data_IF_986938630597
#
_entry.id   IF_986938630597
#
_cell.length_a   1.000
_cell.length_b   1.000
_cell.length_c   1.000
_cell.angle_alpha   90.00
_cell.angle_beta   90.00
_cell.angle_gamma   90.00
#
_symmetry.space_group_name_H-M   'P 1'
#
loop_
_entity.id
_entity.type
_entity.pdbx_description
1 polymer ?
#
# COMPACT_ATOMS: atom_id res chain seq x y z
N UNK A 1 23.02 -83.76 -16.82
CA UNK A 1 22.83 -82.47 -17.38
C UNK A 1 21.84 -81.80 -17.01
N UNK A 2 21.70 -80.47 -16.26
CA UNK A 2 20.91 -79.96 -15.67
C UNK A 2 20.39 -78.87 -17.29
N UNK A 3 19.90 -78.59 -16.62
CA UNK A 3 19.28 -76.77 -16.89
C UNK A 3 17.29 -76.97 -16.59
N UNK A 4 17.31 -76.44 -15.28
CA UNK A 4 16.67 -74.49 -15.00
C UNK A 4 15.59 -74.23 -16.05
N UNK A 5 14.69 -74.37 -14.24
CA UNK A 5 13.58 -73.73 -14.23
C UNK A 5 13.61 -72.16 -13.48
N UNK A 6 12.93 -70.80 -14.41
CA UNK A 6 13.37 -69.83 -13.79
C UNK A 6 12.05 -69.14 -13.49
N UNK A 7 12.48 -69.50 -11.95
CA UNK A 7 11.30 -68.32 -10.83
C UNK A 7 11.81 -67.33 -11.12
N UNK A 8 10.87 -66.38 -11.68
CA UNK A 8 10.98 -64.68 -11.65
C UNK A 8 10.88 -64.59 -10.18
N UNK A 9 12.04 -63.74 -9.95
CA UNK A 9 12.29 -63.40 -8.15
C UNK A 9 12.18 -62.01 -8.11
N UNK A 10 11.07 -61.52 -8.00
CA UNK A 10 10.25 -60.20 -7.78
C UNK A 10 10.64 -59.47 -6.99
N UNK A 11 11.86 -58.52 -7.66
CA UNK A 11 12.45 -57.68 -6.19
C UNK A 11 12.07 -56.76 -5.89
N UNK A 12 12.43 -56.57 -4.29
CA UNK A 12 12.00 -55.89 -3.31
C UNK A 12 11.89 -54.09 -3.48
N UNK A 13 12.37 -53.94 -5.01
CA UNK A 13 12.92 -52.48 -4.90
C UNK A 13 11.59 -51.44 -5.69
N UNK A 14 10.58 -52.24 -6.59
CA UNK A 14 9.34 -51.82 -7.09
C UNK A 14 9.06 -51.19 -6.43
N UNK A 15 8.26 -51.88 -4.99
CA UNK A 15 7.70 -51.54 -4.43
C UNK A 15 7.68 -49.86 -3.45
N UNK A 16 9.29 -50.14 -3.07
CA UNK A 16 9.44 -48.61 -2.62
C UNK A 16 9.55 -47.46 -3.52
N UNK A 17 9.55 -47.83 -4.95
CA UNK A 17 9.87 -46.23 -5.61
C UNK A 17 8.13 -46.21 -5.99
N UNK A 18 7.21 -46.58 -6.08
CA UNK A 18 5.88 -46.09 -6.42
C UNK A 18 4.94 -45.69 -5.13
N UNK A 19 5.55 -46.23 -3.85
CA UNK A 19 4.86 -45.84 -2.68
C UNK A 19 5.36 -44.19 -2.16
N UNK A 20 6.74 -43.80 -2.66
CA UNK A 20 7.55 -42.41 -2.33
C UNK A 20 7.13 -41.14 -3.06
N UNK A 21 6.46 -41.77 -4.72
CA UNK A 21 5.73 -40.98 -5.54
C UNK A 21 4.23 -40.70 -5.16
N UNK A 22 3.21 -41.45 -4.47
CA UNK A 22 2.13 -41.19 -4.53
C UNK A 22 1.70 -40.36 -2.93
N UNK A 23 3.04 -40.42 -1.91
CA UNK A 23 2.91 -39.54 -1.04
C UNK A 23 3.01 -37.85 -1.12
N UNK A 24 3.49 -37.80 -2.33
CA UNK A 24 3.77 -36.21 -2.99
C UNK A 24 2.71 -35.21 -4.08
N UNK A 25 1.48 -36.56 -4.08
CA UNK A 25 0.59 -35.58 -4.48
C UNK A 25 -0.94 -35.30 -3.48
N UNK A 26 -0.75 -34.94 -2.55
CA UNK A 26 -1.74 -35.27 -1.86
C UNK A 26 -1.51 -33.61 -0.96
N UNK A 27 -0.78 -32.43 -1.01
CA UNK A 27 -0.59 -31.65 -0.09
C UNK A 27 -0.43 -30.20 -1.02
N UNK A 28 -0.82 -29.90 -2.11
CA UNK A 28 -1.06 -28.55 -2.84
C UNK A 28 -2.55 -28.69 -2.58
N UNK A 29 -3.52 -29.05 -2.06
CA UNK A 29 -4.53 -28.49 -1.84
C UNK A 29 -4.30 -27.22 -0.78
N UNK A 30 -4.16 -25.93 -1.47
CA UNK A 30 -4.31 -24.74 -0.27
C UNK A 30 -5.16 -24.83 0.42
N UNK A 31 -4.50 -25.05 1.79
CA UNK A 31 -4.95 -25.03 3.08
C UNK A 31 -5.70 -23.55 2.98
N UNK A 32 -6.97 -23.43 2.59
CA UNK A 32 -8.00 -22.23 2.62
C UNK A 32 -8.01 -21.61 4.20
N UNK A 33 -6.85 -20.99 4.55
CA UNK A 33 -6.52 -20.43 5.75
C UNK A 33 -8.35 -20.42 6.12
N UNK A 34 -8.79 -20.44 7.25
CA UNK A 34 -9.86 -20.22 7.79
C UNK A 34 -10.32 -18.39 7.77
N UNK A 35 -11.38 -18.57 6.46
CA UNK A 35 -11.80 -17.18 6.79
C UNK A 35 -12.08 -15.69 8.01
N UNK A 36 -10.65 -15.17 7.85
CA UNK A 36 -10.49 -14.11 9.10
C UNK A 36 -12.19 -13.12 8.89
N UNK A 37 -12.36 -13.21 9.98
CA UNK A 37 -13.84 -13.19 10.31
C UNK A 37 -13.47 -11.23 11.32
N UNK A 38 -13.25 -10.61 10.49
CA UNK A 38 -12.85 -9.28 11.11
C UNK A 38 -14.35 -8.65 11.26
N UNK A 39 -15.33 -7.75 12.37
CA UNK A 39 -16.83 -7.10 12.18
C UNK A 39 -16.10 -5.57 12.11
N UNK A 40 -14.76 -5.39 11.66
CA UNK A 40 -14.56 -3.62 11.81
C UNK A 40 -13.07 -3.45 10.97
N UNK A 41 -12.87 -2.97 10.34
CA UNK A 41 -11.76 -2.29 10.17
C UNK A 41 -10.97 -0.64 10.59
N UNK A 42 -9.98 -0.78 10.99
CA UNK A 42 -9.56 0.68 11.21
C UNK A 42 -8.17 1.01 10.27
N UNK A 43 -8.02 1.84 9.92
CA UNK A 43 -7.52 2.19 9.07
C UNK A 43 -6.50 3.68 9.14
N UNK A 44 -5.35 3.63 9.21
CA UNK A 44 -4.46 4.72 9.39
C UNK A 44 -3.46 4.90 8.18
N UNK A 45 -3.15 5.99 7.61
CA UNK A 45 -3.02 6.24 6.10
C UNK A 45 -2.36 7.46 5.90
N UNK A 46 -2.40 7.27 4.42
CA UNK A 46 -2.12 8.81 3.77
C UNK A 46 -3.09 9.21 2.42
N UNK A 47 -2.78 9.32 1.51
CA UNK A 47 -3.47 9.66 0.28
C UNK A 47 -4.07 8.37 -0.39
N UNK A 48 -3.04 7.27 -0.35
CA UNK A 48 -3.20 6.00 -0.69
C UNK A 48 -4.28 5.33 -0.59
N UNK A 49 -5.13 5.72 0.79
CA UNK A 49 -6.14 5.10 1.28
C UNK A 49 -6.93 5.88 2.00
N UNK A 50 -7.01 7.34 1.70
CA UNK A 50 -7.51 8.43 2.26
C UNK A 50 -8.43 8.13 1.81
N UNK A 51 -10.54 8.12 1.80
CA UNK A 51 -11.72 7.89 2.01
C UNK A 51 -12.35 9.05 1.62
N UNK A 52 -11.67 10.62 2.17
CA UNK A 52 -12.54 11.55 2.32
C UNK A 52 -12.15 12.31 3.65
N UNK A 53 -11.13 12.29 4.35
CA UNK A 53 -10.62 12.94 5.54
C UNK A 53 -10.19 14.61 4.98
N UNK A 54 -8.97 14.10 3.92
CA UNK A 54 -8.83 15.35 3.77
C UNK A 54 -9.90 16.45 3.00
N UNK A 55 -10.69 15.65 2.75
CA UNK A 55 -11.84 16.00 1.39
C UNK A 55 -13.19 16.80 3.14
N UNK A 56 -13.29 16.34 3.86
CA UNK A 56 -14.03 17.30 5.28
C UNK A 56 -12.78 18.02 5.69
N UNK A 57 -11.94 18.00 6.38
CA UNK A 57 -11.06 18.85 6.48
C UNK A 57 -10.92 19.92 6.63
N UNK A 58 -10.06 19.78 5.15
CA UNK A 58 -9.02 21.12 4.62
C UNK A 58 -9.47 21.24 3.27
N UNK A 59 -9.67 20.64 2.49
CA UNK A 59 -10.43 21.12 0.80
C UNK A 59 -11.22 19.89 0.20
N UNK A 60 -12.39 20.39 -0.13
CA UNK A 60 -13.06 19.18 -0.94
C UNK A 60 -12.37 18.59 -2.05
N UNK A 61 -11.97 17.55 -2.50
CA UNK A 61 -11.04 17.18 -3.55
C UNK A 61 -12.37 17.28 -4.62
N UNK A 62 -11.90 17.73 -6.15
CA UNK A 62 -12.82 18.06 -6.72
C UNK A 62 -12.97 17.23 -8.29
N UNK A 63 -13.99 17.59 -9.30
CA UNK A 63 -13.83 16.49 -10.33
C UNK A 63 -12.47 16.34 -10.92
N UNK A 64 -12.16 15.58 -11.92
CA UNK A 64 -12.43 14.16 -12.11
C UNK A 64 -12.09 13.22 -11.26
N UNK A 65 -11.37 13.34 -9.88
CA UNK A 65 -11.33 11.99 -8.92
C UNK A 65 -12.58 11.42 -8.47
N UNK A 66 -13.10 10.27 -8.77
CA UNK A 66 -13.97 9.14 -8.15
C UNK A 66 -15.11 8.91 -9.11
N UNK A 67 -14.53 9.84 -10.33
CA UNK A 67 -15.85 9.46 -12.02
C UNK A 67 -15.71 8.03 -12.38
N UNK A 68 -14.33 7.49 -12.76
CA UNK A 68 -14.44 6.45 -13.26
C UNK A 68 -15.00 5.24 -12.49
N UNK A 69 -15.08 5.18 -11.20
CA UNK A 69 -15.79 4.53 -10.59
C UNK A 69 -16.66 4.65 -10.01
N UNK A 70 -17.09 5.87 -9.19
CA UNK A 70 -18.09 6.18 -8.41
C UNK A 70 -19.05 7.16 -9.12
N UNK A 71 -18.95 7.39 -10.51
CA UNK A 71 -19.63 8.27 -11.61
C UNK A 71 -19.96 9.83 -10.87
N UNK A 72 -19.08 10.03 -9.51
CA UNK A 72 -19.37 11.25 -8.82
C UNK A 72 -18.11 11.52 -7.99
N UNK A 73 -17.73 12.78 -7.81
CA UNK A 73 -16.72 13.16 -7.03
C UNK A 73 -16.55 11.94 -5.47
N UNK A 74 -15.80 11.64 -5.19
CA UNK A 74 -15.61 10.56 -4.10
C UNK A 74 -14.53 11.23 -2.87
N UNK A 75 -14.10 12.46 -2.85
CA UNK A 75 -13.74 12.82 -2.10
C UNK A 75 -11.89 12.02 -1.78
N UNK A 76 -11.34 11.36 -3.01
CA UNK A 76 -10.36 10.72 -2.45
C UNK A 76 -9.43 11.14 -3.54
N UNK A 77 -8.05 11.04 -3.60
CA UNK A 77 -6.98 11.08 -4.56
C UNK A 77 -7.06 9.52 -5.68
N UNK A 78 -8.06 9.62 -6.02
CA UNK A 78 -7.96 8.54 -6.99
C UNK A 78 -9.07 8.62 -8.33
N UNK A 79 -9.34 8.07 -8.95
CA UNK A 79 -10.41 8.14 -10.00
C UNK A 79 -11.59 7.15 -9.86
N UNK A 80 -11.09 6.19 -9.00
CA UNK A 80 -11.97 5.15 -8.15
C UNK A 80 -11.82 4.46 -6.97
N UNK A 81 -11.40 3.41 -6.72
CA UNK A 81 -11.34 2.45 -5.41
C UNK A 81 -9.99 2.92 -5.41
N UNK A 82 -9.72 2.36 -3.65
CA UNK A 82 -8.47 2.57 -3.31
C UNK A 82 -7.66 0.63 -2.88
N UNK A 83 -6.59 0.71 -2.07
CA UNK A 83 -6.83 -0.80 -1.85
C UNK A 83 -7.36 -1.10 -0.73
N UNK A 84 -7.82 0.09 0.18
CA UNK A 84 -8.64 -0.41 1.53
C UNK A 84 -10.28 -0.88 1.42
N UNK A 85 -10.66 -0.19 -0.14
CA UNK A 85 -11.98 -0.45 -0.68
C UNK A 85 -12.05 -2.13 -1.03
N UNK A 86 -10.76 -2.61 -1.85
CA UNK A 86 -10.72 -4.08 -1.91
C UNK A 86 -10.67 -4.92 -0.73
N UNK A 87 -9.97 -4.59 0.50
CA UNK A 87 -9.70 -5.20 1.46
C UNK A 87 -11.50 -5.43 2.12
N UNK A 88 -12.00 -4.38 2.01
CA UNK A 88 -13.03 -4.28 2.29
C UNK A 88 -14.45 -5.00 1.99
N UNK A 89 -14.33 -5.36 0.56
CA UNK A 89 -15.23 -6.08 -0.12
C UNK A 89 -14.58 -7.54 0.34
N UNK A 90 -13.28 -7.86 0.23
CA UNK A 90 -12.80 -9.37 0.43
C UNK A 90 -13.34 -9.87 1.72
N UNK A 91 -13.21 -8.89 2.79
CA UNK A 91 -13.80 -9.04 4.16
C UNK A 91 -15.70 -8.86 4.50
N UNK A 92 -16.26 -8.76 3.38
CA UNK A 92 -17.68 -8.25 3.19
C UNK A 92 -17.71 -7.40 3.85
N UNK A 93 -17.51 -6.17 4.26
CA UNK A 93 -17.30 -5.26 4.87
C UNK A 93 -17.93 -3.98 4.50
N UNK A 94 -18.75 -3.03 4.54
CA UNK A 94 -19.04 -1.86 3.47
C UNK A 94 -18.06 -0.97 3.81
N UNK A 95 -17.82 -0.39 2.43
CA UNK A 95 -16.72 0.89 2.74
C UNK A 95 -16.64 1.79 3.65
N UNK A 96 -15.09 2.34 4.31
CA UNK A 96 -15.04 2.87 5.40
C UNK A 96 -15.49 4.62 5.39
N UNK A 97 -16.35 4.99 6.19
CA UNK A 97 -16.18 6.10 6.41
C UNK A 97 -15.40 6.86 6.68
N UNK A 98 -14.75 8.09 6.10
CA UNK A 98 -13.56 8.99 6.86
C UNK A 98 -14.34 9.41 8.28
N UNK A 99 -12.96 9.13 9.26
CA UNK A 99 -13.48 9.93 10.19
C UNK A 99 -13.72 11.24 10.85
N UNK A 100 -13.16 12.04 9.83
CA UNK A 100 -13.28 13.61 10.27
C UNK A 100 -14.68 14.15 9.60
N UNK A 101 -15.15 12.83 8.71
CA UNK A 101 -16.86 13.46 8.02
C UNK A 101 -17.57 13.45 9.34
N UNK A 102 -18.68 14.68 9.61
CA UNK A 102 -19.24 14.98 10.50
C UNK A 102 -20.36 14.56 10.79
N UNK A 103 -21.19 14.19 9.65
CA UNK A 103 -22.51 13.73 9.32
C UNK A 103 -22.75 12.85 8.39
N UNK A 104 -23.87 11.90 8.72
CA UNK A 104 -23.74 10.83 7.98
C UNK A 104 -22.99 9.53 7.67
N UNK A 105 -21.76 9.74 9.06
CA UNK A 105 -21.07 8.94 9.11
C UNK A 105 -21.57 7.45 9.36
N UNK A 106 -21.04 5.93 9.30
CA UNK A 106 -21.63 5.00 9.89
C UNK A 106 -20.34 4.23 10.36
N UNK A 107 -19.75 4.33 11.84
CA UNK A 107 -18.66 3.71 12.19
C UNK A 107 -18.74 2.13 12.89
N UNK A 108 -20.29 1.60 12.63
CA UNK A 108 -20.32 0.48 12.90
C UNK A 108 -19.46 -0.28 12.53
N UNK A 109 -18.70 -0.69 11.41
CA UNK A 109 -17.63 -1.56 10.43
C UNK A 109 -16.24 -1.02 10.69
N UNK A 110 -15.85 0.02 11.67
CA UNK A 110 -14.93 0.59 11.81
C UNK A 110 -14.87 2.06 10.91
N UNK A 111 -13.60 2.61 11.16
CA UNK A 111 -13.15 3.64 10.54
C UNK A 111 -11.93 3.79 9.85
N UNK A 112 -11.81 4.97 9.38
CA UNK A 112 -10.75 5.22 7.89
C UNK A 112 -10.17 6.93 8.56
N UNK A 113 -8.99 6.55 9.10
CA UNK A 113 -8.39 7.47 9.86
C UNK A 113 -7.30 8.55 8.27
N UNK A 114 -7.36 8.09 7.63
CA UNK A 114 -6.44 8.29 6.87
C UNK A 114 -7.03 9.85 6.11
N UNK A 115 -5.67 10.76 6.07
CA UNK A 115 -5.48 11.86 5.60
C UNK A 115 -4.61 11.81 4.58
N UNK A 116 -4.78 12.68 3.01
CA UNK A 116 -3.52 12.81 2.40
C UNK A 116 -2.82 13.57 2.86
N UNK A 117 -1.54 13.32 2.15
CA UNK A 117 -0.26 14.14 2.94
C UNK A 117 0.35 13.62 4.08
N UNK A 118 -0.52 12.84 5.15
CA UNK A 118 -0.11 12.18 6.33
C UNK A 118 1.25 11.43 6.54
N UNK A 119 1.79 11.94 7.27
CA UNK A 119 3.74 11.18 7.84
C UNK A 119 3.34 10.07 9.12
N UNK A 120 4.31 9.05 9.25
CA UNK A 120 4.21 8.72 10.15
C UNK A 120 4.83 9.85 11.71
N UNK A 121 5.68 10.60 11.21
CA UNK A 121 6.11 11.37 12.17
C UNK A 121 5.22 12.13 12.82
N UNK A 122 4.71 12.48 14.14
CA UNK A 122 3.85 13.17 14.34
C UNK A 122 4.35 14.88 14.45
N UNK A 123 3.37 15.82 14.15
CA UNK A 123 4.18 16.70 13.96
C UNK A 123 3.62 17.57 15.27
N UNK A 124 2.45 17.28 16.37
CA UNK A 124 2.17 17.49 17.26
C UNK A 124 1.68 16.32 18.10
N UNK A 125 1.83 16.70 19.51
CA UNK A 125 0.99 15.47 20.24
C UNK A 125 -0.51 15.98 20.78
N UNK A 126 -1.61 14.59 20.54
CA UNK A 126 -2.73 15.12 20.76
C UNK A 126 -3.04 14.48 22.30
N UNK A 127 -3.62 15.18 23.29
CA UNK A 127 -3.47 15.04 24.70
C UNK A 127 -4.92 13.75 24.97
N UNK A 128 -5.70 13.40 23.86
CA UNK A 128 -7.30 12.67 24.11
C UNK A 128 -7.45 11.06 23.11
N UNK A 129 -6.75 10.11 23.72
CA UNK A 129 -7.44 9.07 23.08
C UNK A 129 -8.86 8.67 23.34
N UNK A 130 -9.89 9.16 22.34
CA UNK A 130 -10.99 8.64 21.98
C UNK A 130 -10.84 7.29 21.21
N UNK A 131 -11.30 5.93 21.95
CA UNK A 131 -10.98 4.41 21.07
C UNK A 131 -13.04 3.89 20.99
N UNK A 132 -13.01 3.36 20.04
CA UNK A 132 -13.81 2.45 19.96
C UNK A 132 -14.69 1.81 20.81
N UNK A 133 -15.54 1.02 20.87
CA UNK A 133 -16.56 0.21 21.67
C UNK A 133 -15.21 -0.99 21.73
N UNK A 134 -14.80 -1.65 23.35
CA UNK A 134 -13.84 -2.32 23.41
C UNK A 134 -14.31 -3.48 22.81
N UNK A 135 -15.40 -4.13 22.80
CA UNK A 135 -15.70 -5.39 22.39
C UNK A 135 -14.70 -5.69 20.30
N UNK A 136 -15.22 -4.48 20.43
CA UNK A 136 -15.53 -4.41 18.61
C UNK A 136 -13.72 -3.83 18.53
N UNK A 137 -13.08 -3.03 19.40
CA UNK A 137 -11.94 -2.71 19.35
C UNK A 137 -10.94 -3.72 19.49
N UNK A 138 -11.17 -5.13 19.70
CA UNK A 138 -10.35 -6.32 19.98
C UNK A 138 -10.26 -7.17 19.10
N UNK A 139 -11.53 -6.94 18.32
CA UNK A 139 -11.65 -8.13 16.81
C UNK A 139 -11.03 -7.30 16.16
N UNK A 140 -10.89 -6.08 15.75
CA UNK A 140 -10.67 -5.29 14.02
C UNK A 140 -9.68 -5.68 14.07
N UNK A 141 -9.67 -5.50 12.64
CA UNK A 141 -8.34 -5.14 11.70
C UNK A 141 -7.47 -4.08 12.05
N UNK A 142 -6.65 -3.71 12.23
CA UNK A 142 -5.50 -2.39 12.17
C UNK A 142 -4.93 -2.24 11.00
N UNK A 143 -5.04 -1.15 9.57
CA UNK A 143 -4.47 -1.49 8.59
C UNK A 143 -3.39 -0.05 8.90
N UNK A 144 -2.21 -0.49 8.45
CA UNK A 144 -1.67 1.15 8.12
C UNK A 144 -0.96 1.13 6.67
N UNK A 145 -1.04 1.96 6.05
CA UNK A 145 -0.74 2.17 4.76
C UNK A 145 -0.39 3.75 4.80
N UNK A 146 1.61 4.01 5.31
CA UNK A 146 1.86 5.36 5.84
C UNK A 146 3.69 5.47 5.81
N UNK A 147 3.67 6.76 5.69
CA UNK A 147 5.85 6.11 5.77
C UNK A 147 6.08 7.30 4.28
N UNK A 148 5.72 6.97 3.00
CA UNK A 148 5.75 7.31 1.72
C UNK A 148 5.83 8.96 1.68
N UNK A 149 5.05 9.55 2.77
CA UNK A 149 5.51 11.36 2.85
C UNK A 149 6.40 11.61 3.57
N UNK A 150 6.74 10.79 4.23
CA UNK A 150 8.12 11.11 5.25
C UNK A 150 9.47 10.67 4.26
N UNK A 151 9.50 10.18 3.94
CA UNK A 151 10.71 10.29 2.23
C UNK A 151 10.35 11.24 1.35
N UNK A 152 8.96 11.42 1.27
CA UNK A 152 8.93 13.14 0.34
C UNK A 152 9.17 14.06 0.80
N UNK A 153 8.85 14.32 2.30
CA UNK A 153 9.36 15.56 2.71
C UNK A 153 10.79 15.82 2.93
N UNK A 154 11.32 14.54 3.34
CA UNK A 154 12.98 14.44 3.45
C UNK A 154 13.93 14.59 2.50
N UNK A 155 12.78 13.88 1.19
CA UNK A 155 13.76 14.75 -0.42
C UNK A 155 13.74 16.02 -0.08
N UNK A 156 12.69 16.73 0.28
CA UNK A 156 12.99 17.80 -0.32
C UNK A 156 13.46 18.93 1.13
N UNK A 157 13.33 18.25 2.06
CA UNK A 157 14.06 19.31 3.32
C UNK A 157 15.57 18.22 3.83
N UNK A 158 16.04 17.39 3.34
CA UNK A 158 17.25 17.04 3.97
C UNK A 158 17.97 16.59 3.30
N UNK A 159 19.09 16.47 3.12
CA UNK A 159 20.50 15.62 2.73
C UNK A 159 19.89 14.06 2.64
N UNK A 160 20.46 13.57 2.03
CA UNK A 160 20.22 11.93 1.50
C UNK A 160 20.90 11.27 2.93
N UNK A 161 22.03 11.51 3.33
CA UNK A 161 22.73 10.67 4.86
C UNK A 161 21.71 11.12 5.82
N UNK A 162 21.09 12.63 6.07
CA UNK A 162 20.32 12.98 7.16
C UNK A 162 19.26 12.46 6.86
N UNK A 163 17.93 12.36 5.80
CA UNK A 163 17.08 11.21 5.97
C UNK A 163 17.38 10.21 6.16
N UNK A 164 18.60 9.13 6.10
CA UNK A 164 18.30 7.65 6.36
C UNK A 164 19.05 7.55 7.97
N UNK A 165 19.85 8.47 8.01
CA UNK A 165 20.07 9.08 9.44
C UNK A 165 18.64 8.85 10.73
N UNK A 166 17.56 9.49 9.61
CA UNK A 166 16.37 9.59 10.64
C UNK A 166 15.00 8.20 10.18
N UNK A 167 15.27 7.46 9.29
CA UNK A 167 14.70 6.75 9.10
C UNK A 167 14.26 5.28 10.58
N UNK A 168 15.19 5.30 11.12
CA UNK A 168 15.23 4.07 12.58
C UNK A 168 14.02 5.03 13.67
N UNK A 169 14.32 6.06 13.64
CA UNK A 169 13.01 6.89 13.91
C UNK A 169 11.82 6.49 13.86
N UNK A 170 11.41 7.50 12.35
CA UNK A 170 10.31 6.99 11.69
C UNK A 170 9.65 5.60 12.40
N UNK A 171 10.45 4.89 11.73
CA UNK A 171 10.18 3.48 12.36
C UNK A 171 9.88 3.25 13.44
N UNK A 172 10.35 3.91 14.30
CA UNK A 172 10.12 3.32 15.58
C UNK A 172 8.84 4.48 16.54
N UNK A 173 8.65 5.05 15.12
CA UNK A 173 6.89 6.10 15.79
C UNK A 173 5.93 5.30 15.34
N UNK A 174 6.08 4.62 13.91
CA UNK A 174 4.96 3.53 13.65
C UNK A 174 5.04 2.61 14.81
N UNK A 175 6.04 1.88 15.31
CA UNK A 175 6.31 1.36 16.10
C UNK A 175 5.30 1.51 17.31
N UNK A 176 5.71 2.61 17.88
CA UNK A 176 5.06 2.93 19.10
C UNK A 176 3.10 3.06 18.99
N UNK A 177 2.53 3.32 17.65
CA UNK A 177 1.63 3.35 17.38
C UNK A 177 0.81 1.98 17.47
N UNK A 178 1.35 0.55 17.10
CA UNK A 178 1.26 -0.28 17.28
C UNK A 178 1.13 -0.44 18.90
N UNK A 179 2.08 -0.84 19.34
CA UNK A 179 2.04 -1.14 20.92
C UNK A 179 1.46 -0.40 21.36
N UNK A 180 0.34 1.11 21.23
CA UNK A 180 -0.51 1.84 22.29
C UNK A 180 -1.84 0.97 21.80
N UNK A 181 -1.77 0.84 20.14
CA UNK A 181 -3.45 -0.26 19.59
C UNK A 181 -3.37 -1.01 20.49
N UNK A 182 -2.26 -1.85 20.89
CA UNK A 182 -2.12 -3.34 21.56
C UNK A 182 -2.50 -3.55 22.99
N UNK A 183 -1.82 -2.15 23.13
CA UNK A 183 -2.10 -1.59 25.02
C UNK A 183 -3.65 -1.57 25.21
N UNK A 184 -4.11 -0.98 24.27
CA UNK A 184 -5.73 -0.91 24.16
C UNK A 184 -6.40 -1.67 23.61
N UNK A 185 -5.81 -3.15 23.05
CA UNK A 185 -6.42 -4.57 23.11
C UNK A 185 -6.69 -5.24 21.91
N UNK A 186 -6.05 -4.20 20.87
CA UNK A 186 -6.08 -4.66 19.44
C UNK A 186 -4.69 -5.84 19.16
N UNK A 187 -5.22 -6.49 18.25
CA UNK A 187 -4.53 -7.96 17.82
C UNK A 187 -4.30 -8.28 16.83
N UNK A 188 -5.04 -7.86 15.77
CA UNK A 188 -4.46 -7.91 14.47
C UNK A 188 -4.21 -6.88 13.65
N UNK A 189 -2.91 -6.26 12.89
CA UNK A 189 -2.29 -5.84 12.40
C UNK A 189 -1.55 -6.20 11.16
N UNK A 190 -1.97 -4.91 9.82
CA UNK A 190 -1.91 -5.35 8.65
C UNK A 190 -0.90 -4.15 8.26
N UNK A 191 0.13 -4.26 8.18
CA UNK A 191 0.89 -3.14 7.49
C UNK A 191 1.73 -3.11 6.61
N UNK A 192 1.69 -2.43 5.69
CA UNK A 192 2.53 -1.89 4.31
C UNK A 192 3.60 -1.46 4.61
N UNK A 193 4.42 -1.85 3.80
CA UNK A 193 5.75 -0.88 3.24
C UNK A 193 5.75 -0.04 2.57
N UNK A 194 6.62 1.34 2.27
CA UNK A 194 6.06 2.13 1.07
C UNK A 194 6.54 1.59 0.30
N UNK A 195 5.48 2.13 -1.05
CA UNK A 195 5.65 2.08 -2.70
C UNK A 195 7.06 2.52 -3.13
N UNK A 196 7.22 2.32 -4.51
CA UNK A 196 8.12 2.98 -5.06
C UNK A 196 8.22 4.42 -5.71
N UNK A 197 8.22 4.80 -4.27
CA UNK A 197 8.43 6.21 -4.50
C UNK A 197 9.11 7.00 -5.74
N UNK A 198 10.34 6.45 -6.36
CA UNK A 198 11.15 6.95 -7.66
C UNK A 198 10.22 7.14 -8.88
N UNK A 199 9.18 5.89 -8.90
CA UNK A 199 8.68 5.88 -10.14
C UNK A 199 7.32 6.55 -10.17
N UNK A 200 7.16 7.93 -9.17
CA UNK A 200 5.93 8.33 -9.15
C UNK A 200 6.58 9.49 -10.51
N UNK A 201 5.28 9.67 -11.22
CA UNK A 201 5.29 10.25 -12.65
C UNK A 201 5.80 11.80 -11.97
N UNK A 202 5.36 12.49 -10.57
CA UNK A 202 5.66 13.78 -10.14
C UNK A 202 7.45 13.93 -10.26
N UNK A 203 7.97 12.99 -9.99
CA UNK A 203 9.51 13.12 -9.56
C UNK A 203 9.84 13.33 -11.03
N UNK A 204 9.86 13.33 -12.13
CA UNK A 204 10.11 12.94 -13.74
C UNK A 204 9.96 14.78 -14.12
N UNK A 205 9.09 15.56 -13.75
CA UNK A 205 8.31 16.43 -14.17
C UNK A 205 9.71 17.22 -14.54
N UNK A 206 10.74 17.85 -13.86
CA UNK A 206 11.22 18.17 -13.90
C UNK A 206 13.06 17.29 -14.48
N UNK A 207 12.83 16.21 -15.04
CA UNK A 207 13.92 15.28 -15.35
C UNK A 207 14.15 15.56 -16.42
N UNK A 208 15.41 16.38 -16.87
CA UNK A 208 15.54 16.41 -18.31
C UNK A 208 17.12 15.92 -18.82
N UNK A 209 17.76 15.13 -19.73
CA UNK A 209 18.47 14.66 -20.54
C UNK A 209 19.50 13.89 -18.51
N UNK A 210 18.67 13.10 -17.75
CA UNK A 210 19.35 12.75 -16.92
C UNK A 210 20.97 12.03 -17.07
N UNK A 211 21.78 12.44 -16.13
CA UNK A 211 22.96 11.68 -16.44
C UNK A 211 22.89 10.29 -16.15
N UNK A 212 23.77 9.35 -17.17
CA UNK A 212 24.18 7.89 -16.84
C UNK A 212 23.87 7.01 -15.11
N UNK A 213 22.85 6.44 -15.02
CA UNK A 213 22.40 5.96 -13.64
C UNK A 213 21.97 6.39 -12.79
N UNK A 214 20.71 7.55 -12.96
CA UNK A 214 20.20 8.52 -12.32
C UNK A 214 18.31 7.78 -12.20
N UNK A 215 18.45 7.62 -13.58
CA UNK A 215 16.89 6.60 -13.64
C UNK A 215 17.29 5.13 -13.61
N UNK A 216 16.49 4.22 -12.87
CA UNK A 216 16.98 2.55 -13.33
C UNK A 216 16.23 1.90 -14.71
N UNK A 217 16.19 0.74 -14.92
CA UNK A 217 16.06 0.62 -16.47
C UNK A 217 14.75 0.39 -16.60
N UNK A 218 13.51 0.80 -15.49
CA UNK A 218 12.33 0.94 -15.93
C UNK A 218 12.14 2.69 -15.78
N UNK A 219 13.18 3.61 -15.88
CA UNK A 219 13.01 4.72 -15.97
C UNK A 219 12.38 5.60 -14.68
N UNK A 220 12.34 4.91 -13.66
CA UNK A 220 12.54 5.41 -11.87
C UNK A 220 13.47 6.28 -11.44
N UNK A 221 13.26 7.36 -10.67
CA UNK A 221 14.11 7.98 -9.68
C UNK A 221 15.41 7.06 -8.87
N UNK A 222 16.02 5.72 -9.11
CA UNK A 222 17.07 4.88 -8.93
C UNK A 222 17.16 5.62 -7.23
N UNK A 223 17.91 6.55 -6.78
CA UNK A 223 18.20 6.91 -5.98
C UNK A 223 17.47 7.05 -4.69
N UNK A 224 15.94 7.61 -4.96
CA UNK A 224 14.67 7.56 -4.25
C UNK A 224 14.21 6.06 -3.83
N UNK A 225 14.34 5.09 -5.05
CA UNK A 225 13.93 3.61 -4.80
C UNK A 225 14.31 3.38 -3.61
N UNK A 226 16.02 3.50 -3.93
CA UNK A 226 16.62 2.65 -2.55
C UNK A 226 16.66 3.33 -1.72
N UNK A 227 16.52 4.45 -1.57
CA UNK A 227 16.33 5.04 -0.13
C UNK A 227 14.73 4.17 0.54
N UNK A 228 13.44 3.97 -0.40
CA UNK A 228 12.25 3.55 -0.35
C UNK A 228 12.34 1.76 0.19
N UNK A 229 13.44 1.06 -0.17
CA UNK A 229 14.05 -0.34 0.28
C UNK A 229 14.69 0.10 1.23
N UNK A 230 15.67 0.94 1.72
CA UNK A 230 16.01 1.01 2.72
C UNK A 230 15.26 1.18 3.86
N UNK A 231 14.51 2.33 3.93
CA UNK A 231 13.26 2.53 5.01
C UNK A 231 12.32 1.09 4.96
N UNK A 232 12.15 0.32 4.10
CA UNK A 232 11.15 -1.08 3.99
C UNK A 232 11.92 -2.34 4.75
N UNK A 233 13.19 -1.93 4.08
CA UNK A 233 14.46 -3.00 5.42
C UNK A 233 14.10 -2.99 6.66
N UNK A 234 14.64 -1.73 7.04
CA UNK A 234 14.03 -1.26 8.59
C UNK A 234 13.01 -1.38 9.14
N UNK A 235 11.83 -1.13 8.16
CA UNK A 235 10.74 -1.35 8.47
C UNK A 235 10.55 -3.33 8.65
N UNK A 236 10.87 -3.62 7.73
CA UNK A 236 10.80 -5.12 8.11
C UNK A 236 11.26 -5.50 9.49
N UNK A 237 12.78 -5.40 10.05
CA UNK A 237 13.61 -5.56 11.09
C UNK A 237 12.60 -5.40 12.08
N UNK A 238 12.01 -4.00 12.40
CA UNK A 238 11.14 -3.25 13.66
C UNK A 238 9.91 -4.24 13.41
N UNK A 239 9.37 -4.78 12.58
CA UNK A 239 7.77 -5.81 12.45
C UNK A 239 8.45 -7.15 12.95
N UNK A 240 9.76 -8.01 12.86
CA UNK A 240 10.25 -8.83 13.54
C UNK A 240 10.44 -8.89 15.00
N UNK A 241 10.86 -7.25 15.18
CA UNK A 241 10.96 -7.16 16.65
C UNK A 241 9.38 -7.16 17.40
N UNK A 242 8.74 -6.14 16.77
CA UNK A 242 6.86 -6.14 17.29
C UNK A 242 6.31 -7.55 17.49
N UNK A 243 6.50 -8.21 16.56
CA UNK A 243 6.13 -10.14 16.49
C UNK A 243 6.77 -10.36 18.01
N UNK A 244 7.87 -10.68 18.51
CA UNK A 244 8.62 -10.96 19.61
C UNK A 244 7.89 -9.96 20.83
N UNK A 245 7.48 -8.54 20.63
CA UNK A 245 7.29 -7.90 22.17
C UNK A 245 5.82 -8.31 22.00
N UNK A 246 5.30 -8.52 21.09
CA UNK A 246 3.32 -8.26 21.06
C UNK A 246 2.76 -9.74 21.05
N UNK A 247 3.39 -10.75 21.34
CA UNK A 247 2.59 -12.08 21.59
C UNK A 247 1.56 -12.89 21.27
N UNK A 248 1.12 -12.19 21.74
CA UNK A 248 -1.16 -12.12 21.41
C UNK A 248 -1.46 -11.56 19.97
N UNK A 249 -0.65 -11.00 19.24
CA UNK A 249 -1.11 -10.28 17.69
C UNK A 249 -0.48 -11.05 17.03
N UNK A 250 -1.32 -10.80 15.68
CA UNK A 250 -0.85 -10.79 14.77
C UNK A 250 -0.74 -10.09 13.99
N UNK A 251 0.31 -9.94 13.30
CA UNK A 251 1.16 -8.76 12.12
C UNK A 251 1.90 -9.00 11.07
N UNK A 252 0.73 -8.57 10.34
CA UNK A 252 1.38 -8.89 8.87
C UNK A 252 1.91 -7.83 8.17
N UNK A 253 3.01 -8.12 7.40
CA UNK A 253 3.78 -7.69 6.39
C UNK A 253 3.76 -7.35 5.03
N UNK A 254 3.00 -6.84 4.98
CA UNK A 254 2.65 -6.54 3.08
C UNK A 254 3.38 -5.77 2.37
N UNK A 255 3.93 -6.27 1.36
CA UNK A 255 4.95 -5.69 0.48
C UNK A 255 4.29 -5.36 -0.73
N UNK A 256 3.73 -3.74 -0.57
CA UNK A 256 3.47 -3.18 -1.98
C UNK A 256 4.68 -2.29 -2.76
N UNK A 257 6.09 -2.49 -2.04
CA UNK A 257 6.96 -2.05 -2.83
C UNK A 257 6.78 -2.93 -4.23
N UNK A 258 7.35 -4.28 -3.96
CA UNK A 258 7.00 -5.17 -4.75
C UNK A 258 6.46 -5.56 -5.82
N UNK A 259 4.52 -5.60 -5.27
CA UNK A 259 3.80 -5.42 -5.80
C UNK A 259 3.45 -4.04 -6.87
N UNK A 260 3.71 -2.85 -6.47
CA UNK A 260 3.53 -2.07 -7.29
C UNK A 260 4.83 -1.56 -8.06
N UNK A 261 6.27 -2.07 -7.78
CA UNK A 261 6.92 -1.79 -9.04
C UNK A 261 6.92 -3.02 -10.10
N UNK A 262 6.73 -4.67 -9.74
CA UNK A 262 5.88 -5.11 -10.54
C UNK A 262 4.94 -5.26 -11.88
N UNK A 263 4.09 -3.93 -11.27
CA UNK A 263 3.05 -3.99 -12.42
C UNK A 263 3.46 -2.49 -13.58
N UNK A 264 4.34 -1.46 -12.21
CA UNK A 264 5.46 -0.29 -13.64
C UNK A 264 5.87 -1.23 -14.14
N UNK A 265 6.80 -1.63 -14.40
CA UNK A 265 8.09 -2.43 -15.02
C UNK A 265 7.59 -3.43 -15.75
N UNK A 266 6.31 -4.05 -15.68
CA UNK A 266 4.99 -4.90 -16.64
C UNK A 266 4.08 -4.16 -17.11
N UNK A 267 3.81 -2.95 -16.97
CA UNK A 267 2.82 -2.10 -17.50
C UNK A 267 2.73 -2.31 -19.13
N UNK A 268 3.40 -2.46 -19.93
CA UNK A 268 3.19 -2.51 -21.36
C UNK A 268 3.10 -3.54 -21.56
N UNK A 269 3.18 -4.86 -20.93
CA UNK A 269 2.49 -6.33 -21.32
C UNK A 269 1.22 -6.70 -20.51
N UNK A 270 0.80 -5.87 -19.54
CA UNK A 270 -0.53 -6.06 -19.21
C UNK A 270 -1.55 -4.75 -19.83
N UNK A 271 -1.27 -4.33 -21.13
CA UNK A 271 -1.35 -3.49 -21.86
C UNK A 271 -2.03 -2.30 -20.91
N UNK A 272 -1.47 -1.72 -19.80
CA UNK A 272 -1.58 -0.38 -19.23
C UNK A 272 -0.57 0.84 -20.20
N UNK A 273 -1.00 1.95 -20.04
CA UNK A 273 -0.44 3.06 -20.58
C UNK A 273 0.54 3.34 -20.29
N UNK A 274 1.19 3.99 -20.20
CA UNK A 274 2.95 4.48 -19.88
C UNK A 274 2.22 4.97 -18.52
N UNK A 275 3.48 4.06 -17.43
CA UNK A 275 3.18 4.20 -15.83
C UNK A 275 4.18 5.13 -15.21
N UNK A 276 4.57 6.38 -16.09
CA UNK A 276 5.65 7.14 -15.63
C UNK A 276 5.00 8.47 -16.21
N UNK A 277 3.76 8.34 -16.78
CA UNK A 277 3.29 9.78 -17.16
C UNK A 277 2.17 9.87 -16.14
N UNK A 278 1.66 11.68 -15.70
CA UNK A 278 0.36 11.38 -15.25
C UNK A 278 -0.59 11.19 -15.96
N UNK A 279 -1.63 10.92 -15.74
CA UNK A 279 -2.55 10.58 -16.15
C UNK A 279 -3.93 12.03 -16.11
N UNK A 280 -3.67 13.01 -15.02
CA UNK A 280 -4.76 14.25 -15.05
C UNK A 280 -3.64 15.46 -14.74
N UNK A 281 -4.37 16.35 -15.13
CA UNK A 281 -3.76 17.83 -15.13
C UNK A 281 -2.69 18.13 -16.80
N UNK A 282 -2.28 19.28 -16.45
CA UNK A 282 -1.71 19.70 -17.08
C UNK A 282 -0.27 19.81 -16.50
N UNK A 283 0.63 19.02 -16.96
CA UNK A 283 2.22 19.18 -17.00
C UNK A 283 2.81 19.04 -18.10
N UNK A 284 3.14 20.44 -18.31
CA UNK A 284 4.00 20.40 -19.91
C UNK A 284 4.99 21.31 -19.26
N UNK A 285 6.33 21.39 -19.66
CA UNK A 285 7.60 22.12 -19.42
C UNK A 285 7.34 22.53 -17.61
N UNK A 286 7.30 23.62 -16.99
CA UNK A 286 7.41 23.97 -15.89
C UNK A 286 5.89 24.78 -15.41
N UNK A 287 5.05 24.59 -16.13
CA UNK A 287 3.69 24.82 -16.05
C UNK A 287 3.10 23.36 -15.76
N UNK A 288 2.39 23.50 -14.58
CA UNK A 288 1.97 23.11 -13.60
C UNK A 288 0.51 22.95 -13.66
N UNK A 289 -0.62 22.81 -13.94
CA UNK A 289 -1.78 22.87 -13.74
C UNK A 289 -2.62 21.77 -12.74
N UNK A 290 -2.85 21.51 -12.03
CA UNK A 290 -3.37 20.23 -11.28
C UNK A 290 -4.91 19.85 -11.64
N UNK A 291 -4.91 18.54 -11.49
CA UNK A 291 -5.93 17.73 -12.21
C UNK A 291 -7.30 18.40 -11.18
N UNK A 292 -8.27 18.68 -11.70
CA UNK A 292 -9.24 19.43 -11.29
C UNK A 292 -9.70 20.91 -11.32
N UNK A 293 -8.36 21.80 -11.38
CA UNK A 293 -7.57 22.86 -11.15
C UNK A 293 -7.96 23.64 -12.88
N UNK A 294 -8.29 24.80 -12.79
CA UNK A 294 -8.07 25.68 -13.52
C UNK A 294 -6.95 26.81 -13.60
N UNK A 295 -5.71 27.04 -14.24
CA UNK A 295 -4.84 28.13 -14.57
C UNK A 295 -4.60 28.77 -15.96
N UNK A 296 -3.47 29.77 -15.90
CA UNK A 296 -3.32 29.95 -17.09
C UNK A 296 -1.76 29.37 -17.31
N UNK A 297 -1.68 29.40 -18.71
CA UNK A 297 -0.65 28.62 -19.63
C UNK A 297 -0.51 29.75 -20.93
N UNK A 298 0.57 30.04 -20.98
CA UNK A 298 0.99 31.76 -22.79
C UNK A 298 -1.11 32.61 -22.58
N UNK A 299 -0.98 32.80 -21.31
CA UNK A 299 -2.38 33.70 -21.53
C UNK A 299 -3.40 32.86 -21.41
N UNK A 300 -3.59 31.81 -22.15
CA UNK A 300 -4.92 31.01 -22.42
C UNK A 300 -5.24 30.49 -21.06
N UNK A 301 -6.36 30.10 -20.52
CA UNK A 301 -7.32 29.50 -19.09
C UNK A 301 -7.00 27.76 -19.84
N UNK A 302 -6.24 26.86 -19.11
CA UNK A 302 -6.59 25.56 -19.17
C UNK A 302 -6.80 25.31 -17.95
N UNK A 303 -7.63 23.94 -18.09
CA UNK A 303 -8.09 23.56 -17.35
C UNK A 303 -7.08 21.74 -17.17
N UNK A 304 -7.05 21.57 -15.92
CA UNK A 304 -6.48 20.24 -15.31
C UNK A 304 -7.19 19.21 -15.57
N UNK A 305 -7.52 18.34 -16.64
CA UNK A 305 -8.39 17.31 -17.51
C UNK A 305 -8.24 16.00 -17.07
N UNK A 306 -8.87 15.13 -16.20
CA UNK A 306 -7.99 13.69 -16.78
C UNK A 306 -8.22 13.12 -17.96
N UNK A 307 -6.71 13.20 -18.94
CA UNK A 307 -7.14 12.41 -20.08
C UNK A 307 -7.96 11.43 -20.08
N UNK A 308 -8.96 10.89 -21.03
CA UNK A 308 -9.84 10.18 -21.41
C UNK A 308 -8.17 8.88 -22.16
N UNK A 309 -7.78 7.94 -20.78
CA UNK A 309 -6.78 7.01 -21.68
C UNK A 309 -8.42 6.23 -22.15
N UNK A 310 -8.31 6.59 -23.53
CA UNK A 310 -9.21 5.13 -24.49
C UNK A 310 -8.00 4.23 -24.12
N UNK A 311 -8.49 2.97 -24.04
CA UNK A 311 -8.38 1.56 -23.24
C UNK A 311 -7.86 1.55 -21.87
N UNK A 312 -8.92 1.36 -20.85
CA UNK A 312 -8.62 0.39 -19.64
C UNK A 312 -8.28 -0.92 -20.13
#
# INVERSE_FOLDING_TARGET
>A
MSYISATVTMGYWEVLVTGFMASWVLSVVGDTLPPCDFPAIYNFGDSNSDTGGISAAFEPIRPPYGEAFFHKTAGRDSDGRLIIDFIAERLKLPYLSAYLNSIGTNYRHGANFATGGSTIRRQNETIFEKLPRPEEFAKALYTFDIGQNDLSVGFRKMSFDQLRAALPDIVNQLASAVQNIYQQGGRAFWIHNTGPIGCLPVNLFYVSNPPSGYLDEHGCVKAQNEMAVEFNSKLQDRIVKLRAELPEAAIAYVDVYSAKYGLISNAKNLGLADPLKVCCGYHVNFDHIWCGNKGTVNNTEVYGLAKTLQSL
#
